data_IF_515906673768
#
_entry.id   IF_515906673768
#
_cell.length_a   1.000
_cell.length_b   1.000
_cell.length_c   1.000
_cell.angle_alpha   90.00
_cell.angle_beta   90.00
_cell.angle_gamma   90.00
#
_symmetry.space_group_name_H-M   'P 1'
#
loop_
_entity.id
_entity.type
_entity.pdbx_description
1 polymer ?
#
# COMPACT_ATOMS: atom_id res chain seq x y z
N UNK A 1 -5.86 8.32 4.75
CA UNK A 1 -6.26 7.23 5.72
C UNK A 1 -7.56 7.84 6.30
N UNK A 2 -7.86 8.59 7.17
CA UNK A 2 -9.25 9.20 8.24
C UNK A 2 -10.26 9.66 6.95
N UNK A 3 -9.43 10.76 6.26
CA UNK A 3 -10.80 11.13 5.27
C UNK A 3 -11.50 10.52 4.66
N UNK A 4 -10.41 9.26 4.10
CA UNK A 4 -10.75 8.60 2.93
C UNK A 4 -11.73 6.98 3.85
N UNK A 5 -11.75 6.85 4.70
CA UNK A 5 -12.53 5.84 5.56
C UNK A 5 -14.25 7.01 5.75
N UNK A 6 -13.73 8.41 6.23
CA UNK A 6 -15.17 8.60 6.72
C UNK A 6 -15.83 9.25 4.99
N UNK A 7 -15.44 9.20 4.48
CA UNK A 7 -15.99 9.24 2.65
C UNK A 7 -16.84 7.93 2.19
N UNK A 8 -15.97 6.99 3.00
CA UNK A 8 -17.00 5.65 2.40
C UNK A 8 -15.96 5.15 1.18
N UNK A 9 -15.27 5.50 0.93
CA UNK A 9 -14.08 5.19 0.08
C UNK A 9 -13.21 3.45 0.19
N UNK A 10 -12.80 3.73 1.54
CA UNK A 10 -12.33 2.30 2.16
C UNK A 10 -13.05 1.16 1.95
N UNK A 11 -14.60 2.11 2.45
CA UNK A 11 -16.14 0.75 2.34
C UNK A 11 -16.31 0.04 1.07
N UNK A 12 -15.59 0.25 0.09
CA UNK A 12 -15.56 -0.21 -1.27
C UNK A 12 -14.43 -1.29 -1.69
N UNK A 13 -13.75 -1.64 -0.84
CA UNK A 13 -12.76 -2.51 -0.82
C UNK A 13 -12.96 -3.49 0.37
N UNK A 14 -13.48 -3.01 1.53
CA UNK A 14 -13.90 -3.63 2.66
C UNK A 14 -14.52 -4.75 2.64
N UNK A 15 -14.52 -5.92 2.89
CA UNK A 15 -15.42 -6.78 3.52
C UNK A 15 -15.71 -6.92 5.11
N UNK A 16 -17.01 -6.48 5.24
CA UNK A 16 -17.13 -6.57 6.61
C UNK A 16 -17.26 -8.12 7.51
N UNK A 17 -16.41 -8.51 8.80
CA UNK A 17 -16.80 -9.33 9.43
C UNK A 17 -17.09 -9.28 10.41
N UNK A 18 -18.19 -10.57 11.34
CA UNK A 18 -18.75 -10.47 12.43
C UNK A 18 -17.48 -10.86 13.76
N UNK A 19 -17.32 -10.51 14.69
CA UNK A 19 -16.42 -10.85 15.71
C UNK A 19 -17.15 -10.62 17.47
N UNK A 20 -16.74 -11.85 17.93
CA UNK A 20 -17.38 -11.86 19.43
C UNK A 20 -17.46 -10.48 20.35
N UNK A 21 -18.73 -10.12 20.25
CA UNK A 21 -18.52 -8.80 21.73
C UNK A 21 -19.11 -9.52 22.53
N UNK A 22 -19.19 -10.80 23.29
CA UNK A 22 -19.66 -11.31 24.85
C UNK A 22 -19.87 -12.53 24.34
N UNK A 23 -20.76 -13.20 25.57
CA UNK A 23 -20.93 -14.76 25.31
C UNK A 23 -22.25 -15.11 24.32
N UNK A 24 -23.05 -14.16 23.64
CA UNK A 24 -24.30 -13.94 22.79
C UNK A 24 -24.35 -12.94 21.94
N UNK A 25 -23.13 -11.85 21.70
CA UNK A 25 -23.03 -10.50 21.04
C UNK A 25 -22.21 -10.65 20.21
N UNK A 26 -22.51 -10.01 18.81
CA UNK A 26 -21.30 -10.10 17.86
C UNK A 26 -21.09 -8.34 17.81
N UNK A 27 -20.53 -7.68 17.17
CA UNK A 27 -20.51 -7.07 16.32
C UNK A 27 -19.63 -6.91 15.25
N UNK A 28 -20.18 -6.13 14.47
CA UNK A 28 -19.90 -6.05 12.80
C UNK A 28 -18.51 -4.84 12.95
N UNK A 29 -17.25 -5.56 12.15
CA UNK A 29 -16.24 -5.15 12.50
C UNK A 29 -15.83 -4.55 10.84
N UNK A 30 -16.15 -3.45 10.44
CA UNK A 30 -15.85 -2.75 9.00
C UNK A 30 -15.39 -1.45 8.34
N UNK A 31 -14.39 -1.10 9.85
CA UNK A 31 -13.49 -0.12 9.23
C UNK A 31 -12.25 -0.12 10.30
N UNK A 32 -11.27 0.57 9.52
CA UNK A 32 -9.84 0.39 9.92
C UNK A 32 -9.99 0.70 11.20
N UNK A 33 -9.09 0.23 12.41
CA UNK A 33 -9.02 0.35 13.56
C UNK A 33 -8.12 1.18 13.86
N UNK A 34 -6.94 0.98 13.10
CA UNK A 34 -5.45 1.48 13.21
C UNK A 34 -5.28 3.33 12.99
N UNK A 35 -6.56 3.70 12.71
CA UNK A 35 -6.25 5.26 11.94
C UNK A 35 -6.78 6.00 13.22
N UNK A 36 -5.45 7.11 13.31
CA UNK A 36 -5.93 8.11 14.30
C UNK A 36 -5.83 9.49 13.72
N UNK A 37 -7.79 9.40 13.86
CA UNK A 37 -7.94 11.02 13.33
C UNK A 37 -7.65 11.89 14.04
N UNK A 38 -6.56 12.20 15.23
CA UNK A 38 -6.17 13.35 16.16
C UNK A 38 -5.15 13.11 16.14
N UNK A 39 -4.07 12.68 15.40
CA UNK A 39 -3.03 12.65 14.89
C UNK A 39 -2.72 14.36 14.54
N UNK A 40 -1.79 14.86 15.48
CA UNK A 40 -0.78 16.31 15.05
C UNK A 40 0.53 15.81 15.34
N UNK A 41 1.24 17.08 14.36
CA UNK A 41 2.48 16.70 13.89
C UNK A 41 3.04 17.60 16.03
N UNK A 42 2.57 18.14 16.71
CA UNK A 42 3.25 18.73 17.97
C UNK A 42 2.98 17.05 18.62
N UNK A 43 2.32 16.30 18.89
CA UNK A 43 1.76 14.91 19.11
C UNK A 43 2.95 13.60 19.06
N UNK A 44 3.11 13.68 17.07
CA UNK A 44 4.20 13.30 16.56
C UNK A 44 5.54 13.55 17.10
N UNK A 45 6.01 14.51 16.97
CA UNK A 45 6.92 15.32 17.07
C UNK A 45 7.75 15.10 18.99
N UNK A 46 6.48 15.05 19.70
CA UNK A 46 7.35 14.64 21.48
C UNK A 46 7.15 12.91 21.48
N UNK A 47 7.17 11.57 20.52
CA UNK A 47 7.03 10.56 20.21
C UNK A 47 8.75 10.51 20.22
N UNK A 48 9.55 9.24 21.68
CA UNK A 48 10.71 8.73 21.60
C UNK A 48 11.21 7.94 20.36
N UNK A 49 12.09 7.87 20.43
CA UNK A 49 12.50 6.43 18.87
C UNK A 49 13.38 5.78 19.96
N UNK A 50 12.44 4.43 19.54
CA UNK A 50 13.02 3.16 20.64
C UNK A 50 14.13 2.32 20.23
N UNK A 51 13.98 2.64 18.65
CA UNK A 51 15.30 1.88 17.80
C UNK A 51 16.66 2.21 17.88
N UNK A 52 17.05 3.42 18.43
CA UNK A 52 18.34 3.94 18.44
C UNK A 52 18.49 5.26 19.54
N UNK A 53 19.18 5.39 20.26
CA UNK A 53 19.96 6.63 20.59
C UNK A 53 19.88 7.54 19.83
N UNK A 54 19.40 8.85 19.89
CA UNK A 54 18.97 9.89 18.83
C UNK A 54 18.54 9.40 17.24
N UNK A 55 17.77 8.71 17.27
CA UNK A 55 16.69 7.95 16.12
C UNK A 55 15.95 8.80 15.63
N UNK A 56 15.20 8.40 14.55
CA UNK A 56 14.00 9.37 14.09
C UNK A 56 12.90 8.46 13.42
N UNK A 57 13.30 7.36 13.97
CA UNK A 57 11.71 6.01 13.88
C UNK A 57 11.50 5.87 14.93
N UNK A 58 10.05 6.13 15.33
CA UNK A 58 8.94 6.40 16.46
C UNK A 58 7.40 5.67 16.04
N UNK A 59 6.97 5.33 17.00
CA UNK A 59 5.75 4.38 17.00
C UNK A 59 4.62 5.53 16.04
N UNK A 60 4.77 6.69 15.95
CA UNK A 60 3.85 7.44 15.08
C UNK A 60 4.63 7.81 13.56
N UNK A 61 5.83 7.06 13.21
CA UNK A 61 5.79 7.37 11.66
C UNK A 61 6.47 5.87 11.35
N UNK A 62 6.11 4.73 12.01
CA UNK A 62 6.32 3.33 11.43
C UNK A 62 5.24 2.74 11.34
N UNK A 63 4.90 1.76 10.46
CA UNK A 63 3.53 0.93 10.21
C UNK A 63 3.41 0.16 11.76
N UNK A 64 1.98 -0.14 12.13
CA UNK A 64 1.75 -0.69 13.65
C UNK A 64 1.88 -2.14 13.61
N UNK A 65 1.88 -3.03 13.98
CA UNK A 65 1.96 -4.65 14.15
C UNK A 65 -0.42 -4.91 13.96
N UNK A 66 -0.39 -5.59 13.17
CA UNK A 66 -1.94 -5.65 12.42
C UNK A 66 -2.43 -7.10 11.59
N UNK A 67 -3.61 -7.63 12.58
CA UNK A 67 -4.29 -8.50 11.86
C UNK A 67 -5.07 -8.07 10.66
N UNK A 68 -4.75 -8.93 9.65
CA UNK A 68 -6.22 -8.93 8.43
C UNK A 68 -5.45 -10.11 7.41
N UNK A 69 -6.56 -9.89 6.55
CA UNK A 69 -6.25 -10.47 5.24
C UNK A 69 -7.31 -10.05 4.36
N UNK A 70 -6.54 -10.13 2.35
CA UNK A 70 -7.15 -10.13 1.64
C UNK A 70 -6.96 -11.04 0.13
N UNK A 71 -8.20 -11.24 -0.07
CA UNK A 71 -7.71 -12.09 -1.13
C UNK A 71 -8.03 -11.55 -2.55
N UNK A 72 -7.25 -11.66 -3.91
CA UNK A 72 -7.55 -11.67 -4.84
C UNK A 72 -7.65 -13.00 -6.02
N UNK A 73 -8.96 -12.66 -7.00
CA UNK A 73 -9.18 -13.24 -7.82
C UNK A 73 -8.56 -13.36 -8.99
N UNK A 74 -7.49 -14.35 -9.71
CA UNK A 74 -6.87 -14.08 -11.05
C UNK A 74 -7.31 -15.29 -11.81
N UNK A 75 -7.48 -14.49 -13.16
CA UNK A 75 -8.12 -15.23 -14.02
C UNK A 75 -7.17 -14.83 -15.51
N UNK A 76 -6.70 -15.63 -16.44
CA UNK A 76 -6.61 -15.29 -17.89
C UNK A 76 -7.00 -15.00 -18.30
N UNK A 77 -7.04 -13.51 -19.08
CA UNK A 77 -8.48 -12.58 -20.09
C UNK A 77 -9.01 -13.54 -21.09
N UNK A 78 -8.27 -14.54 -21.98
CA UNK A 78 -9.39 -15.86 -22.39
C UNK A 78 -10.27 -16.16 -21.68
N UNK A 79 -10.12 -16.52 -20.29
CA UNK A 79 -11.09 -16.91 -19.52
C UNK A 79 -12.34 -15.90 -18.69
N UNK A 80 -11.68 -14.44 -18.48
CA UNK A 80 -12.98 -13.91 -18.50
C UNK A 80 -13.61 -13.46 -19.61
N UNK A 81 -13.12 -13.38 -20.37
CA UNK A 81 -13.89 -13.54 -21.75
C UNK A 81 -15.22 -14.26 -22.18
N UNK A 82 -14.16 -15.49 -22.04
CA UNK A 82 -15.31 -16.85 -21.96
C UNK A 82 -16.92 -16.59 -21.26
N UNK A 83 -16.01 -16.40 -19.78
CA UNK A 83 -17.12 -16.33 -18.56
C UNK A 83 -18.01 -14.90 -18.98
N UNK A 84 -17.44 -14.64 -19.97
CA UNK A 84 -18.71 -12.71 -19.87
C UNK A 84 -18.12 -11.47 -18.49
N UNK A 85 -16.76 -11.95 -17.86
CA UNK A 85 -16.68 -11.39 -16.80
C UNK A 85 -15.64 -9.81 -16.79
N UNK A 86 -15.99 -9.28 -16.18
CA UNK A 86 -15.20 -7.82 -16.33
C UNK A 86 -14.30 -7.80 -15.84
N UNK A 87 -13.04 -7.99 -15.60
CA UNK A 87 -11.88 -7.29 -14.48
C UNK A 87 -11.98 -6.56 -13.72
N UNK A 88 -11.45 -6.66 -12.81
CA UNK A 88 -11.26 -5.04 -11.91
C UNK A 88 -9.80 -4.42 -12.39
N UNK A 89 -8.97 -4.83 -12.67
CA UNK A 89 -7.39 -4.72 -13.46
C UNK A 89 -7.03 -5.68 -13.83
N UNK A 90 -6.27 -5.25 -14.76
CA UNK A 90 -5.39 -6.35 -15.48
C UNK A 90 -3.41 -6.05 -15.16
N UNK A 91 -2.88 -6.79 -14.99
CA UNK A 91 -1.44 -6.82 -14.71
C UNK A 91 -0.80 -6.32 -15.70
N UNK A 92 0.17 -5.89 -16.07
CA UNK A 92 0.94 -5.46 -17.08
C UNK A 92 1.81 -5.91 -16.47
N UNK A 93 3.00 -5.79 -15.48
CA UNK A 93 4.12 -6.86 -14.85
C UNK A 93 4.37 -6.48 -14.28
N UNK A 94 5.81 -7.42 -13.66
CA UNK A 94 5.82 -7.57 -12.21
C UNK A 94 7.69 -7.85 -12.33
N UNK A 95 8.15 -7.15 -11.53
CA UNK A 95 9.65 -7.04 -11.03
C UNK A 95 9.89 -7.38 -9.70
N UNK A 96 11.13 -8.74 -9.41
CA UNK A 96 11.97 -8.18 -7.63
C UNK A 96 13.21 -8.00 -7.99
N UNK A 97 13.60 -7.27 -6.75
CA UNK A 97 15.06 -6.98 -6.72
C UNK A 97 15.61 -7.36 -5.20
N UNK A 98 16.84 -7.68 -5.22
CA UNK A 98 17.54 -7.34 -4.06
C UNK A 98 18.76 -6.87 -3.77
N UNK A 99 19.16 -6.60 -2.42
CA UNK A 99 20.11 -5.76 -1.83
C UNK A 99 20.71 -6.15 -0.59
N UNK A 100 21.44 -5.30 0.08
CA UNK A 100 21.94 -5.37 1.12
C UNK A 100 20.77 -5.12 2.22
N UNK A 101 21.21 -6.77 2.96
CA UNK A 101 20.05 -7.02 4.39
C UNK A 101 19.77 -5.26 5.38
N UNK A 102 20.89 -4.61 5.22
CA UNK A 102 21.26 -3.18 6.28
C UNK A 102 20.66 -2.37 5.34
N UNK A 103 20.13 -2.16 4.11
CA UNK A 103 19.09 -1.11 3.73
C UNK A 103 18.09 -1.25 2.88
N UNK A 104 17.71 -2.69 3.66
CA UNK A 104 16.28 -3.30 2.73
C UNK A 104 15.06 -2.62 2.34
N UNK A 105 14.85 -1.20 3.04
CA UNK A 105 13.88 -0.45 2.88
C UNK A 105 14.05 -0.02 1.67
N UNK A 106 15.18 0.45 0.92
CA UNK A 106 15.19 0.66 -0.55
C UNK A 106 14.90 -0.11 -1.51
N UNK A 107 14.26 -1.27 -1.38
CA UNK A 107 13.76 -2.92 -2.07
C UNK A 107 13.13 -2.10 -3.33
N UNK A 108 11.96 -1.41 -2.87
CA UNK A 108 10.92 -0.85 -3.48
C UNK A 108 11.67 -0.07 -5.52
N UNK A 109 12.68 0.94 -4.43
CA UNK A 109 13.39 1.36 -5.99
C UNK A 109 13.78 0.88 -6.82
N UNK A 110 14.73 -0.11 -6.77
CA UNK A 110 15.34 -1.08 -8.10
C UNK A 110 14.40 -2.01 -8.23
N UNK A 111 13.35 -2.51 -7.76
CA UNK A 111 12.01 -3.52 -8.11
C UNK A 111 11.62 -2.72 -9.11
N UNK A 112 10.96 -1.27 -8.87
CA UNK A 112 10.45 -0.11 -9.49
C UNK A 112 11.04 -0.04 -10.61
N UNK A 113 12.40 0.42 -11.02
CA UNK A 113 13.06 0.64 -12.18
C UNK A 113 13.03 -0.47 -13.11
N UNK A 114 12.78 -1.61 -12.47
CA UNK A 114 13.04 -2.94 -13.34
C UNK A 114 11.74 -3.13 -14.15
N UNK A 115 10.76 -3.24 -13.34
CA UNK A 115 9.06 -3.14 -13.70
C UNK A 115 8.78 -1.92 -14.70
N UNK A 116 9.32 -1.12 -14.41
CA UNK A 116 8.98 0.24 -15.55
C UNK A 116 9.69 -0.41 -16.85
N UNK A 117 11.45 -0.33 -16.80
CA UNK A 117 11.90 -0.81 -18.25
C UNK A 117 10.91 -2.43 -18.67
N UNK A 118 11.13 -2.96 -17.87
CA UNK A 118 10.08 -4.15 -18.33
C UNK A 118 8.69 -4.43 -19.23
N UNK A 119 8.38 -3.06 -18.97
CA UNK A 119 6.89 -2.69 -19.65
C UNK A 119 7.22 -1.45 -20.51
N UNK A 120 7.85 -1.31 -20.68
CA UNK A 120 8.08 0.13 -21.16
C UNK A 120 7.36 1.41 -20.78
N UNK A 121 6.83 1.67 -19.71
CA UNK A 121 6.38 2.78 -18.75
C UNK A 121 7.49 3.66 -18.20
N UNK A 122 7.02 4.91 -17.79
CA UNK A 122 7.39 5.98 -17.26
C UNK A 122 7.32 5.98 -16.19
N UNK A 123 7.51 6.88 -15.14
CA UNK A 123 6.55 6.94 -13.66
C UNK A 123 5.77 8.25 -13.76
N UNK A 124 5.71 9.00 -14.67
CA UNK A 124 4.90 10.02 -15.47
C UNK A 124 3.61 9.27 -16.11
N UNK A 125 3.63 8.12 -16.59
CA UNK A 125 2.55 7.21 -16.63
C UNK A 125 1.22 6.53 -15.30
N UNK A 126 2.27 6.71 -14.02
CA UNK A 126 1.38 6.07 -13.24
C UNK A 126 0.41 7.07 -12.76
N UNK A 127 -1.04 6.95 -12.39
CA UNK A 127 -2.06 7.80 -11.70
C UNK A 127 -1.72 7.77 -10.54
N UNK A 128 -1.48 6.47 -10.26
CA UNK A 128 -1.51 5.92 -8.72
C UNK A 128 -0.41 5.15 -8.01
N UNK A 129 0.33 5.89 -7.18
CA UNK A 129 1.66 4.66 -6.97
C UNK A 129 1.32 4.62 -5.11
N UNK A 130 1.28 2.70 -5.26
CA UNK A 130 0.70 3.02 -3.72
C UNK A 130 2.08 1.69 -3.44
N UNK A 131 2.89 2.82 -2.49
CA UNK A 131 4.21 2.52 -1.71
C UNK A 131 3.95 2.00 -0.50
N UNK A 132 4.21 0.56 -0.11
CA UNK A 132 4.25 0.44 1.22
C UNK A 132 5.23 0.79 2.56
N UNK A 133 4.40 1.65 3.58
CA UNK A 133 5.02 2.65 4.39
C UNK A 133 5.08 1.76 5.56
N UNK A 134 6.14 0.83 5.59
CA UNK A 134 6.47 0.21 6.59
C UNK A 134 7.53 1.03 7.87
N UNK A 135 7.95 1.84 7.45
CA UNK A 135 8.93 3.23 8.06
C UNK A 135 8.36 4.50 6.65
N UNK A 136 8.28 5.55 7.78
CA UNK A 136 7.81 7.08 6.76
C UNK A 136 9.57 7.34 6.01
N UNK A 137 10.45 7.04 6.80
CA UNK A 137 12.10 7.47 6.54
C UNK A 137 12.51 6.76 5.32
N UNK A 138 11.87 5.48 5.12
CA UNK A 138 12.15 4.21 4.20
C UNK A 138 11.34 4.60 2.97
N UNK A 139 10.03 5.19 3.25
CA UNK A 139 9.14 5.55 2.33
C UNK A 139 9.78 6.85 1.38
N UNK A 140 9.74 7.59 2.43
CA UNK A 140 10.85 9.26 1.68
C UNK A 140 11.96 9.12 0.80
N UNK A 141 12.45 8.24 1.35
CA UNK A 141 14.32 7.06 0.78
C UNK A 141 13.69 6.96 -0.27
N UNK A 142 12.89 6.03 -0.76
CA UNK A 142 12.25 5.68 -1.74
C UNK A 142 11.77 6.48 -3.30
N UNK A 143 10.87 7.13 -2.48
CA UNK A 143 9.95 7.99 -3.22
C UNK A 143 10.98 9.28 -3.88
N UNK A 144 12.03 9.76 -3.33
CA UNK A 144 13.19 10.80 -4.01
C UNK A 144 14.73 9.84 -4.45
N UNK A 145 14.62 8.69 -3.95
CA UNK A 145 15.44 7.93 -5.01
C UNK A 145 15.01 7.71 -6.45
N UNK A 146 13.39 7.71 -6.90
CA UNK A 146 13.03 7.32 -8.04
C UNK A 146 12.41 8.88 -8.73
N UNK A 147 13.12 9.82 -7.88
CA UNK A 147 12.68 11.33 -8.11
C UNK A 147 11.77 12.18 -8.12
N UNK A 148 11.02 11.24 -7.29
CA UNK A 148 9.28 12.04 -7.34
C UNK A 148 9.29 13.15 -6.46
N UNK A 149 8.83 13.99 -5.85
CA UNK A 149 8.33 14.90 -4.70
C UNK A 149 7.69 14.19 -3.35
N UNK A 150 7.93 14.87 -2.18
CA UNK A 150 7.47 13.91 -0.79
C UNK A 150 6.13 13.82 -0.57
N UNK A 151 5.18 15.47 -1.69
CA UNK A 151 3.83 15.74 -1.56
C UNK A 151 3.65 15.28 -2.60
N UNK A 152 4.01 14.59 -3.94
CA UNK A 152 3.44 13.97 -4.71
C UNK A 152 1.82 13.44 -4.59
N UNK A 153 0.68 14.17 -4.89
CA UNK A 153 -0.39 13.30 -4.70
C UNK A 153 -0.63 12.07 -5.26
N UNK A 154 -0.12 11.47 -6.31
CA UNK A 154 -0.49 10.28 -6.88
C UNK A 154 -0.08 9.54 -5.84
N UNK A 155 0.61 9.23 -4.63
CA UNK A 155 1.02 8.45 -3.84
C UNK A 155 0.22 8.36 -2.07
N UNK A 156 0.20 6.95 -2.04
CA UNK A 156 -1.12 6.43 -1.20
C UNK A 156 -1.75 7.72 -1.05
N UNK A 157 -2.91 7.51 -1.99
CA UNK A 157 -4.14 8.87 -2.10
C UNK A 157 -5.31 9.01 -1.03
N UNK A 158 -4.81 7.42 -0.38
CA UNK A 158 -5.79 6.94 0.60
C UNK A 158 -5.39 6.83 2.08
N UNK A 159 -3.83 7.20 2.21
CA UNK A 159 -3.12 6.43 3.18
C UNK A 159 -2.80 5.38 3.06
N UNK A 160 -1.59 5.05 3.91
CA UNK A 160 -0.93 3.85 3.74
C UNK A 160 -0.51 3.23 4.87
N UNK A 161 0.09 2.20 5.03
CA UNK A 161 0.14 1.42 6.26
C UNK A 161 0.71 2.17 7.77
N UNK A 162 1.29 3.26 7.45
CA UNK A 162 1.48 3.94 8.63
C UNK A 162 0.19 4.11 9.75
N UNK A 163 -0.97 4.52 8.60
CA UNK A 163 -1.71 4.93 8.74
C UNK A 163 -3.32 3.52 8.88
N UNK A 164 -2.94 2.45 7.68
CA UNK A 164 -4.08 1.64 7.90
C UNK A 164 -3.40 -0.04 8.44
N UNK A 165 -1.85 0.23 8.90
CA UNK A 165 -1.20 -1.08 9.82
C UNK A 165 -0.74 -1.79 8.70
N UNK A 166 0.10 -2.76 8.80
CA UNK A 166 0.81 -3.51 7.94
C UNK A 166 0.69 -5.28 8.27
N UNK A 167 -0.33 -5.73 8.20
CA UNK A 167 -0.54 -7.24 8.94
C UNK A 167 0.19 -7.84 6.93
N UNK A 168 1.83 -8.60 7.20
CA UNK A 168 2.95 -8.70 6.32
C UNK A 168 2.77 -9.76 5.68
N UNK A 169 1.62 -10.51 5.65
CA UNK A 169 1.47 -11.73 4.90
C UNK A 169 0.32 -10.85 3.66
N UNK A 170 -0.25 -10.02 3.79
CA UNK A 170 -1.54 -9.39 3.40
C UNK A 170 -1.27 -8.17 2.44
N UNK A 171 -0.04 -7.62 3.34
CA UNK A 171 0.34 -6.04 2.63
C UNK A 171 -0.20 -5.98 1.36
N UNK A 172 0.51 -6.66 0.59
CA UNK A 172 1.16 -6.55 -1.10
C UNK A 172 0.10 -6.46 -1.58
N UNK A 173 -1.11 -7.35 -1.38
CA UNK A 173 -2.36 -8.24 -1.76
C UNK A 173 -3.45 -6.33 -1.81
N UNK A 174 -3.20 -5.89 -0.49
CA UNK A 174 -4.20 -5.19 0.01
C UNK A 174 -3.66 -3.86 -0.83
N UNK A 175 -2.21 -3.57 -0.88
CA UNK A 175 -1.55 -2.77 -2.03
C UNK A 175 -1.95 -2.73 -3.35
N UNK A 176 -2.51 -3.65 -4.26
CA UNK A 176 -3.20 -4.05 -5.29
C UNK A 176 -4.67 -3.87 -5.34
N UNK A 177 -5.14 -3.83 -4.38
CA UNK A 177 -6.60 -3.65 -4.34
C UNK A 177 -7.36 -2.45 -4.04
N UNK A 178 -6.54 -1.67 -3.32
CA UNK A 178 -6.63 -0.25 -2.87
C UNK A 178 -6.07 0.14 -4.26
N UNK A 179 -5.43 0.32 -4.62
CA UNK A 179 -4.70 0.88 -6.27
C UNK A 179 -5.75 0.60 -7.22
N UNK A 180 -6.25 -0.50 -7.39
CA UNK A 180 -7.34 -1.01 -8.40
C UNK A 180 -8.84 -0.09 -8.60
N UNK A 181 -9.21 0.15 -7.22
CA UNK A 181 -10.31 0.57 -6.61
C UNK A 181 -9.91 2.04 -7.14
N UNK A 182 -8.95 2.22 -6.75
CA UNK A 182 -8.34 4.29 -6.91
C UNK A 182 -8.92 4.23 -8.05
N UNK A 183 -7.75 3.44 -9.16
CA UNK A 183 -8.08 3.48 -10.66
C UNK A 183 -9.54 3.41 -11.16
N UNK A 184 -10.12 2.88 -11.21
CA UNK A 184 -11.11 3.01 -11.03
C UNK A 184 -12.05 4.42 -10.54
N UNK A 185 -12.39 4.59 -9.37
CA UNK A 185 -12.66 5.70 -8.69
C UNK A 185 -12.39 6.93 -9.61
N UNK A 186 -11.11 7.32 -9.74
CA UNK A 186 -10.72 8.43 -10.82
C UNK A 186 -10.70 8.42 -12.14
N UNK A 187 -10.72 7.16 -12.45
CA UNK A 187 -10.81 6.90 -14.03
C UNK A 187 -9.43 6.90 -14.70
N UNK A 188 -7.96 6.75 -13.64
CA UNK A 188 -7.02 6.50 -14.20
C UNK A 188 -6.72 5.09 -15.01
N UNK A 189 -5.64 5.14 -15.93
CA UNK A 189 -5.20 4.26 -16.39
C UNK A 189 -4.18 3.38 -15.43
N UNK A 190 -2.76 3.81 -15.18
CA UNK A 190 -1.76 3.03 -14.38
C UNK A 190 -1.62 3.22 -13.27
N UNK A 191 -1.62 2.15 -12.14
CA UNK A 191 -0.96 1.94 -11.25
C UNK A 191 0.58 1.35 -10.55
N UNK A 192 1.29 1.81 -9.88
CA UNK A 192 2.38 0.83 -9.13
C UNK A 192 2.06 0.74 -7.80
N UNK A 193 2.24 -0.75 -7.81
CA UNK A 193 2.15 -1.27 -6.51
C UNK A 193 3.59 -1.88 -6.23
N UNK A 194 4.36 -1.27 -5.15
CA UNK A 194 5.73 -1.99 -4.42
C UNK A 194 5.90 -1.24 -3.07
N UNK A 195 6.34 -2.53 -2.76
CA UNK A 195 7.24 -3.04 -1.35
C UNK A 195 8.52 -3.17 -0.92
N UNK A 196 8.78 -2.93 0.19
CA UNK A 196 10.18 -3.32 0.55
C UNK A 196 10.15 -4.63 1.23
N UNK A 197 11.02 -6.33 1.41
CA UNK A 197 10.81 -6.92 2.18
C UNK A 197 11.86 -7.51 3.65
N UNK A 198 11.87 -8.08 3.79
CA UNK A 198 12.69 -8.40 5.09
C UNK A 198 14.20 -8.84 4.31
N UNK A 199 14.87 -9.30 5.05
CA UNK A 199 16.07 -9.50 4.66
C UNK A 199 16.76 -9.21 3.42
N UNK A 200 16.61 -7.77 2.81
CA UNK A 200 17.06 -7.21 1.54
C UNK A 200 16.49 -7.36 0.26
N UNK A 201 15.13 -7.54 0.20
CA UNK A 201 14.40 -7.56 -1.42
C UNK A 201 13.55 -6.38 -1.39
N UNK A 202 12.49 -6.55 -2.49
CA UNK A 202 11.84 -5.56 -3.07
C UNK A 202 11.04 -6.12 -4.34
N UNK A 203 9.80 -5.46 -4.40
CA UNK A 203 8.71 -6.07 -5.32
C UNK A 203 8.09 -4.94 -5.77
N UNK A 204 7.63 -4.83 -7.29
CA UNK A 204 6.41 -3.81 -7.63
C UNK A 204 6.05 -4.75 -8.80
N UNK A 205 5.13 -3.82 -8.83
CA UNK A 205 3.23 -4.52 -9.75
C UNK A 205 3.36 -3.57 -10.43
N UNK A 206 2.96 -3.20 -11.86
CA UNK A 206 2.16 -2.51 -12.55
C UNK A 206 0.64 -2.63 -13.26
N UNK A 207 -0.42 -2.56 -12.62
CA UNK A 207 -1.26 -3.02 -13.03
C UNK A 207 -1.90 -1.56 -13.74
N UNK A 208 -3.19 -1.65 -14.77
CA UNK A 208 -3.79 -0.97 -15.51
C UNK A 208 -5.49 -1.20 -15.16
N UNK A 209 -6.28 0.10 -15.19
CA UNK A 209 -7.56 0.07 -15.60
C UNK A 209 -8.09 -0.33 -16.80
N UNK A 210 -8.95 -1.30 -16.50
CA UNK A 210 -9.89 -1.67 -18.00
C UNK A 210 -11.46 -1.82 -18.34
#
# INVERSE_FOLDING_TARGET
>A
AHAAQSSGILAKEIVAIEVPAGRRQTKIFEHDEHIRADSTLEAMSALKAPFKENGTVTAGNASGINDGACALLLMSEAQAEKLGKRPLARIVGSATAGLAPRIMGMGPAPATRKVLEKTGLGLEDMDVIELNEAFAAQGLAVIRDLGLADDDPRINPNGGAIALGHPLGMSGARLVTTAAYQLQRTGGKYALCTMCIGVGQGIALIIESI
#
